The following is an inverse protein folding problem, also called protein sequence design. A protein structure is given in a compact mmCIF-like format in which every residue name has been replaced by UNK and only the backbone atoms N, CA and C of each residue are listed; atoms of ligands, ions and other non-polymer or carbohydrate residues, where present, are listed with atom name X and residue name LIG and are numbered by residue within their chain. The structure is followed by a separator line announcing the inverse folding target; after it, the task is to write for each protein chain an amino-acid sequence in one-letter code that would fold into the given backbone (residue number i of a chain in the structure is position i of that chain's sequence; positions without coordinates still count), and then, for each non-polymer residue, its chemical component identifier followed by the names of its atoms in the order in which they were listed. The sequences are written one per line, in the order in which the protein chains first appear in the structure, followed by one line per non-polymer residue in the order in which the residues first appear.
data_IF_307125487679
#
_entry.id   IF_307125487679
#
_cell.length_a   1.000
_cell.length_b   1.000
_cell.length_c   1.000
_cell.angle_alpha   90.00
_cell.angle_beta   90.00
_cell.angle_gamma   90.00
#
_symmetry.space_group_name_H-M   'P 1'
#
loop_
_entity.id
_entity.type
_entity.pdbx_description
1 polymer ?
#
# COMPACT_ATOMS: atom_id res chain seq x y z
N UNK A 1 24.22 -1.47 -33.88
CA UNK A 1 24.96 -1.24 -32.46
C UNK A 1 25.31 0.62 -32.28
N UNK A 2 23.90 0.87 -31.44
CA UNK A 2 24.26 1.99 -30.90
C UNK A 2 22.88 2.29 -30.03
N UNK A 3 23.23 2.07 -28.64
CA UNK A 3 22.35 2.91 -27.50
C UNK A 3 21.35 2.37 -26.80
N UNK A 4 21.55 1.54 -26.23
CA UNK A 4 21.52 2.49 -24.46
C UNK A 4 20.24 3.12 -24.03
N UNK A 5 19.02 2.89 -24.74
CA UNK A 5 18.21 3.29 -23.69
C UNK A 5 16.75 2.32 -23.41
N UNK A 6 17.40 1.19 -22.56
CA UNK A 6 17.02 0.53 -21.79
C UNK A 6 16.50 0.70 -20.22
N UNK A 7 16.05 2.12 -20.75
CA UNK A 7 15.41 2.35 -19.37
C UNK A 7 14.72 0.93 -18.81
N UNK A 8 14.65 1.50 -16.99
CA UNK A 8 13.86 0.15 -16.47
C UNK A 8 12.98 -0.59 -16.90
N UNK A 9 13.14 -1.72 -16.56
CA UNK A 9 12.20 -2.76 -17.28
C UNK A 9 10.79 -2.58 -16.86
N UNK A 10 9.58 -2.73 -17.37
CA UNK A 10 8.62 -2.23 -16.90
C UNK A 10 8.00 -3.40 -15.73
N UNK A 11 8.52 -4.66 -15.69
CA UNK A 11 8.88 -5.27 -14.67
C UNK A 11 9.32 -4.81 -13.26
N UNK A 12 10.37 -4.12 -13.36
CA UNK A 12 10.52 -3.35 -12.11
C UNK A 12 10.18 -1.74 -11.66
N UNK A 13 10.04 -1.52 -12.48
CA UNK A 13 8.86 -0.01 -12.28
C UNK A 13 7.78 -0.63 -11.57
N UNK A 14 6.85 -1.79 -12.45
CA UNK A 14 5.79 -1.79 -11.87
C UNK A 14 6.03 -2.73 -10.16
N UNK A 15 7.25 -3.54 -10.21
CA UNK A 15 7.24 -4.26 -8.69
C UNK A 15 7.58 -3.05 -7.80
N UNK A 16 8.29 -2.02 -8.20
CA UNK A 16 8.74 -0.92 -7.48
C UNK A 16 7.34 0.22 -6.97
N UNK A 17 6.82 0.25 -8.05
CA UNK A 17 5.36 0.59 -7.93
C UNK A 17 4.37 0.35 -6.64
N UNK A 18 4.59 -1.29 -6.74
CA UNK A 18 3.90 -1.90 -5.97
C UNK A 18 4.10 -2.24 -4.29
N UNK A 19 5.28 -1.85 -4.07
CA UNK A 19 6.32 -1.67 -2.86
C UNK A 19 5.46 0.14 -2.10
N UNK A 20 5.74 0.98 -3.54
CA UNK A 20 5.41 2.14 -3.17
C UNK A 20 3.90 2.78 -2.04
N UNK A 21 2.95 1.53 -2.86
CA UNK A 21 1.90 2.00 -2.80
C UNK A 21 1.67 0.90 -1.30
N UNK A 22 2.18 -0.22 -1.49
CA UNK A 22 1.94 -1.00 0.21
C UNK A 22 2.71 0.21 1.33
N UNK A 23 3.48 0.88 1.32
CA UNK A 23 4.25 1.56 2.19
C UNK A 23 3.41 2.59 2.51
N UNK A 24 3.04 3.66 1.47
CA UNK A 24 1.66 4.63 1.72
C UNK A 24 0.37 3.99 2.26
N UNK A 25 0.24 2.94 1.77
CA UNK A 25 -1.08 2.64 2.47
C UNK A 25 -1.40 2.02 3.95
N UNK A 26 0.24 1.86 4.18
CA UNK A 26 0.61 1.37 5.42
C UNK A 26 0.83 2.84 6.34
N UNK A 27 1.78 3.51 5.82
CA UNK A 27 1.72 4.79 6.72
C UNK A 27 0.39 5.54 6.89
N UNK A 28 -0.79 6.02 5.92
CA UNK A 28 -1.86 6.52 5.61
C UNK A 28 -2.71 5.63 6.78
N UNK A 29 -2.66 4.51 6.84
CA UNK A 29 -3.79 4.13 7.44
C UNK A 29 -3.20 4.12 9.02
N UNK A 30 -1.83 4.17 9.32
CA UNK A 30 -1.08 4.55 10.66
C UNK A 30 -1.72 6.06 11.37
N UNK A 31 -1.49 6.80 10.61
CA UNK A 31 -1.55 8.22 10.56
C UNK A 31 -3.05 8.50 10.50
N UNK A 32 -3.88 7.59 10.03
CA UNK A 32 -6.00 7.47 10.38
C UNK A 32 -5.86 7.18 11.35
N UNK A 33 -5.12 6.04 12.24
CA UNK A 33 -5.62 5.68 13.43
C UNK A 33 -5.06 6.21 14.81
N UNK A 34 -3.99 6.93 14.85
CA UNK A 34 -3.22 8.05 15.34
C UNK A 34 -4.55 9.61 15.45
N UNK A 35 -4.53 10.30 14.00
CA UNK A 35 -5.31 11.13 14.13
C UNK A 35 -6.87 10.68 14.42
N UNK A 36 -7.48 9.82 13.85
CA UNK A 36 -9.21 9.60 14.95
C UNK A 36 -9.20 8.28 15.43
N UNK A 37 -8.58 7.84 15.80
CA UNK A 37 -8.48 6.47 16.46
C UNK A 37 -9.33 6.80 17.99
N UNK A 38 -8.73 8.05 18.51
CA UNK A 38 -9.46 8.62 19.74
C UNK A 38 -10.44 9.51 19.66
N UNK A 39 -11.28 9.05 20.27
CA UNK A 39 -12.84 9.81 20.30
C UNK A 39 -12.99 10.20 21.49
N UNK A 40 -13.71 11.54 21.91
CA UNK A 40 -14.49 11.91 23.22
C UNK A 40 -15.48 11.42 22.87
N UNK A 41 -16.03 10.92 24.25
CA UNK A 41 -17.30 10.14 24.72
C UNK A 41 -18.02 10.68 25.96
N UNK A 42 -18.99 11.71 26.27
CA UNK A 42 -19.14 11.78 27.55
C UNK A 42 -19.33 10.81 28.80
N UNK A 43 -19.11 11.25 29.71
CA UNK A 43 -19.45 10.20 31.48
C UNK A 43 -20.64 10.79 31.63
N UNK A 44 -21.22 10.23 32.46
CA UNK A 44 -22.61 10.89 33.06
C UNK A 44 -22.35 11.92 33.89
N UNK A 45 -21.47 11.72 34.54
CA UNK A 45 -21.12 12.66 35.98
C UNK A 45 -19.98 13.94 36.17
N UNK A 46 -18.56 13.68 35.10
CA UNK A 46 -17.25 14.24 35.34
C UNK A 46 -16.91 14.34 33.93
N UNK A 47 -17.33 15.42 33.08
CA UNK A 47 -16.67 15.48 31.36
C UNK A 47 -16.87 14.57 30.30
N UNK A 48 -16.08 14.78 29.27
CA UNK A 48 -15.39 13.93 28.35
C UNK A 48 -14.51 13.42 28.30
N UNK A 49 -14.03 11.86 28.15
CA UNK A 49 -13.03 11.62 28.34
C UNK A 49 -12.14 10.66 26.83
N UNK A 50 -11.21 10.59 26.74
CA UNK A 50 -10.93 10.02 25.25
C UNK A 50 -10.74 8.90 25.46
N UNK A 51 -11.28 7.76 24.84
CA UNK A 51 -11.25 6.73 24.36
C UNK A 51 -10.58 6.33 23.14
N UNK A 52 -9.98 5.03 23.15
CA UNK A 52 -9.66 4.41 21.75
C UNK A 52 -11.26 3.79 21.03
N UNK A 53 -11.90 4.28 19.48
CA UNK A 53 -12.73 3.82 19.25
C UNK A 53 -12.49 2.81 18.19
N UNK A 54 -12.97 1.88 19.03
CA UNK A 54 -12.77 0.24 17.97
C UNK A 54 -12.85 0.25 16.56
N UNK A 55 -14.61 0.91 16.49
CA UNK A 55 -14.55 1.09 14.43
C UNK A 55 -13.55 2.04 13.98
N UNK A 56 -13.06 2.84 14.54
CA UNK A 56 -11.94 4.08 13.74
C UNK A 56 -10.61 3.07 13.40
N UNK A 57 -9.85 2.56 14.81
CA UNK A 57 -8.76 1.68 14.51
C UNK A 57 -8.90 0.77 13.93
N UNK A 58 -10.81 -0.08 13.64
CA UNK A 58 -10.68 -1.54 12.38
C UNK A 58 -10.51 -0.72 10.92
N UNK A 59 -11.62 0.49 10.65
CA UNK A 59 -11.48 1.19 9.82
C UNK A 59 -9.41 1.81 9.12
N UNK A 60 -9.03 2.20 10.28
CA UNK A 60 -7.53 2.49 9.56
C UNK A 60 -6.48 0.79 9.48
N UNK A 61 -7.12 -0.39 9.92
CA UNK A 61 -6.13 -1.59 9.83
C UNK A 61 -7.13 -1.77 8.37
N UNK A 62 -8.60 -1.76 7.73
CA UNK A 62 -8.65 -1.67 6.85
C UNK A 62 -7.94 -0.90 5.29
N UNK A 63 -8.11 0.08 5.97
CA UNK A 63 -7.00 1.37 4.51
C UNK A 63 -5.52 0.32 4.70
N UNK A 64 -5.08 0.10 5.37
CA UNK A 64 -3.61 -0.90 5.61
C UNK A 64 -4.23 -2.30 4.95
N UNK A 65 -4.66 -2.97 5.04
CA UNK A 65 -4.94 -3.90 3.91
C UNK A 65 -5.31 -3.41 2.80
N UNK A 66 -5.93 -2.57 2.23
CA UNK A 66 -6.07 -2.11 0.94
C UNK A 66 -4.68 -2.13 0.36
N UNK A 67 -4.25 -1.09 1.05
CA UNK A 67 -3.21 -0.95 0.21
C UNK A 67 -1.99 -2.02 -0.02
N UNK A 68 -1.85 -2.67 0.84
CA UNK A 68 -1.26 -4.03 0.83
C UNK A 68 -1.93 -4.83 -0.32
N UNK A 69 -3.00 -5.07 -0.64
CA UNK A 69 -3.88 -5.71 -1.47
C UNK A 69 -3.38 -5.19 -2.57
N UNK A 70 -3.80 -3.91 -3.06
CA UNK A 70 -3.26 -3.02 -4.14
C UNK A 70 -2.04 -3.16 -4.62
N UNK A 71 -1.25 -3.32 -3.47
CA UNK A 71 0.31 -3.20 -4.03
C UNK A 71 0.69 -4.51 -4.21
N UNK A 72 0.55 -5.57 -3.74
CA UNK A 72 0.76 -7.06 -3.97
C UNK A 72 0.45 -7.60 -5.85
N UNK A 73 -0.85 -6.78 -6.03
CA UNK A 73 -1.36 -6.51 -7.49
C UNK A 73 -0.65 -6.34 -8.02
N UNK A 74 0.04 -5.24 -8.03
CA UNK A 74 1.11 -4.72 -8.62
C UNK A 74 2.44 -5.56 -8.83
N UNK A 75 2.62 -5.99 -7.98
CA UNK A 75 3.79 -6.85 -7.78
C UNK A 75 3.55 -8.14 -8.38
N UNK A 76 2.38 -9.14 -8.42
CA UNK A 76 2.05 -9.80 -9.38
C UNK A 76 1.85 -9.62 -11.27
N UNK A 77 1.74 -8.86 -11.25
CA UNK A 77 1.52 -8.08 -12.98
C UNK A 77 2.98 -7.62 -13.38
N UNK A 78 3.89 -7.35 -12.20
CA UNK A 78 5.16 -6.80 -12.39
C UNK A 78 5.88 -8.57 -12.85
N UNK A 79 5.37 -9.66 -12.17
CA UNK A 79 6.21 -10.96 -12.35
C UNK A 79 5.58 -11.32 -13.84
N UNK A 80 4.69 -11.22 -13.83
CA UNK A 80 4.03 -11.80 -15.10
C UNK A 80 4.43 -10.91 -16.77
N UNK A 81 4.70 -9.67 -16.20
CA UNK A 81 5.57 -8.84 -17.11
C UNK A 81 6.89 -9.36 -17.32
N UNK A 82 7.26 -9.93 -16.22
CA UNK A 82 9.27 -10.07 -16.12
C UNK A 82 9.30 -11.63 -17.05
N UNK A 83 8.39 -12.50 -16.41
CA UNK A 83 8.17 -13.62 -17.62
C UNK A 83 8.12 -13.46 -18.85
N UNK A 84 7.16 -12.57 -19.70
CA UNK A 84 6.87 -12.01 -20.78
C UNK A 84 7.98 -11.86 -21.54
N UNK A 85 8.94 -10.33 -20.97
CA UNK A 85 10.15 -10.41 -21.32
C UNK A 85 11.06 -11.09 -21.50
N UNK A 86 11.62 -12.22 -20.33
CA UNK A 86 12.39 -12.89 -20.27
C UNK A 86 12.02 -14.16 -21.70
N UNK A 87 10.74 -14.20 -22.04
CA UNK A 87 10.32 -15.48 -22.98
C UNK A 87 10.38 -15.12 -24.31
N UNK A 88 9.93 -13.22 -24.52
CA UNK A 88 10.65 -12.53 -25.90
C UNK A 88 12.38 -12.46 -26.38
N UNK A 89 13.07 -12.44 -24.84
CA UNK A 89 14.48 -13.05 -25.53
C UNK A 89 15.24 -13.93 -25.71
N UNK A 90 14.82 -14.99 -24.97
CA UNK A 90 14.98 -16.25 -25.64
C UNK A 90 13.93 -17.12 -26.95
N UNK A 91 13.67 -16.14 -27.87
CA UNK A 91 13.15 -16.47 -28.62
C UNK A 91 13.74 -15.77 -29.63
N UNK A 92 14.91 -14.88 -29.46
CA UNK A 92 15.94 -14.53 -30.40
C UNK A 92 17.25 -15.17 -30.34
#
# INVERSE_FOLDING_TARGET
MSEENQGMRESEVCNFIGWVLIVIGLIAGFIFILVFGRVEVPREYYGTEKVWSGVMVITGIGIMLNGFIVGYLFQKIASLLRYQENKKIGLN
#
